data_IF_465906843177
#
_entry.id   IF_465906843177
#
_cell.length_a   1.000
_cell.length_b   1.000
_cell.length_c   1.000
_cell.angle_alpha   90.00
_cell.angle_beta   90.00
_cell.angle_gamma   90.00
#
_symmetry.space_group_name_H-M   'P 1'
#
loop_
_entity.id
_entity.type
_entity.pdbx_description
1 polymer ?
#
# COMPACT_ATOMS: atom_id res chain seq x y z
N UNK A 1 6.34 18.16 12.43
CA UNK A 1 7.92 17.42 12.66
C UNK A 1 7.54 17.19 11.20
N UNK A 2 8.90 17.32 10.16
CA UNK A 2 9.06 16.41 9.19
C UNK A 2 9.63 15.75 9.10
N UNK A 3 9.33 14.52 8.67
CA UNK A 3 9.92 13.17 9.15
C UNK A 3 11.53 12.74 8.40
N UNK A 4 12.30 12.56 8.46
CA UNK A 4 13.49 12.57 8.12
C UNK A 4 13.31 12.03 6.15
N UNK A 5 13.65 11.71 5.57
CA UNK A 5 13.57 10.45 4.17
C UNK A 5 13.79 9.43 4.66
N UNK A 6 15.04 9.20 5.34
CA UNK A 6 15.08 7.66 6.25
C UNK A 6 13.87 7.28 6.57
N UNK A 7 13.29 7.68 7.63
CA UNK A 7 12.15 7.49 8.54
C UNK A 7 10.67 7.26 7.55
N UNK A 8 10.52 8.76 6.63
CA UNK A 8 10.12 7.93 5.77
C UNK A 8 10.03 6.93 5.12
N UNK A 9 11.37 6.76 4.47
CA UNK A 9 11.26 5.71 3.64
C UNK A 9 10.81 4.44 4.28
N UNK A 10 11.32 3.90 5.88
CA UNK A 10 11.11 2.62 7.03
C UNK A 10 9.61 3.19 6.94
N UNK A 11 8.83 3.85 7.27
CA UNK A 11 7.55 4.07 7.32
C UNK A 11 6.50 3.45 6.18
N UNK A 12 7.08 3.66 5.14
CA UNK A 12 6.65 3.38 3.56
C UNK A 12 6.69 1.41 3.75
N UNK A 13 8.09 0.93 3.65
CA UNK A 13 8.32 -0.54 4.02
C UNK A 13 7.54 -1.32 4.88
N UNK A 14 7.43 -0.53 6.03
CA UNK A 14 6.49 -1.10 6.77
C UNK A 14 5.14 -0.84 7.02
N UNK A 15 4.37 0.04 6.18
CA UNK A 15 3.19 -0.72 5.65
C UNK A 15 2.60 -1.18 4.65
N UNK A 16 3.75 -1.32 3.58
CA UNK A 16 3.84 -2.58 2.66
C UNK A 16 3.76 -3.91 3.17
N UNK A 17 4.55 -4.36 4.14
CA UNK A 17 4.76 -5.14 4.77
C UNK A 17 3.72 -5.47 5.37
N UNK A 18 3.10 -5.04 6.07
CA UNK A 18 1.54 -5.16 6.65
C UNK A 18 0.65 -5.75 5.35
N UNK A 19 0.79 -4.44 4.29
CA UNK A 19 -0.32 -4.91 3.55
C UNK A 19 -0.70 -6.27 2.63
N UNK A 20 0.99 -6.95 2.48
CA UNK A 20 1.50 -8.25 2.25
C UNK A 20 1.07 -9.42 3.14
N UNK A 21 1.16 -8.94 4.12
CA UNK A 21 0.61 -10.08 5.15
C UNK A 21 -1.09 -10.63 5.39
N UNK A 22 -1.30 -9.42 5.25
CA UNK A 22 -3.11 -9.18 5.16
C UNK A 22 -3.75 -9.97 4.12
N UNK A 23 -2.74 -9.72 2.88
CA UNK A 23 -2.74 -10.27 1.72
C UNK A 23 -3.10 -11.73 1.15
N UNK A 24 -2.09 -11.97 2.65
CA UNK A 24 -1.83 -13.66 2.47
C UNK A 24 -0.25 -14.14 2.30
N UNK A 25 0.43 -13.42 2.18
CA UNK A 25 1.70 -13.65 2.32
C UNK A 25 2.87 -13.62 3.38
N UNK A 26 2.85 -14.55 3.97
CA UNK A 26 3.72 -15.85 5.49
C UNK A 26 5.21 -15.73 5.11
N UNK A 27 5.63 -15.08 4.39
CA UNK A 27 7.38 -15.39 4.02
C UNK A 27 7.77 -14.16 3.97
N UNK A 28 7.51 -12.79 4.30
CA UNK A 28 7.88 -11.55 3.84
C UNK A 28 9.29 -11.42 4.66
N UNK A 29 10.59 -11.58 3.58
CA UNK A 29 11.83 -11.13 3.66
C UNK A 29 12.56 -9.83 3.19
N UNK A 30 13.28 -8.86 4.32
CA UNK A 30 13.51 -7.44 3.41
C UNK A 30 14.71 -8.21 3.01
N UNK A 31 15.09 -8.24 1.22
CA UNK A 31 16.40 -8.50 0.56
C UNK A 31 17.79 -7.19 1.49
N UNK A 32 18.78 -8.36 1.82
CA UNK A 32 19.67 -6.90 1.86
C UNK A 32 20.26 -6.92 0.77
N UNK A 33 20.16 -6.66 -0.77
CA UNK A 33 21.16 -6.27 -1.47
C UNK A 33 20.08 -5.33 -2.70
N UNK A 34 18.99 -5.33 -2.05
CA UNK A 34 17.90 -4.47 -2.45
C UNK A 34 17.01 -3.87 -1.41
N UNK A 35 17.76 -2.75 -0.67
CA UNK A 35 16.84 -1.95 0.73
C UNK A 35 15.77 -1.56 -0.20
N UNK A 36 14.02 -1.98 1.14
CA UNK A 36 13.17 -1.65 1.25
C UNK A 36 12.27 -2.45 0.00
N UNK A 37 12.83 -3.74 -0.79
CA UNK A 37 12.08 -4.74 -1.50
C UNK A 37 12.23 -5.71 -0.42
N UNK A 38 10.35 -6.08 -0.48
CA UNK A 38 9.77 -7.05 -0.04
C UNK A 38 9.52 -8.27 -0.72
N UNK A 39 10.54 -9.21 -0.34
CA UNK A 39 9.98 -10.59 -0.64
C UNK A 39 9.26 -12.21 -0.01
N UNK A 40 8.40 -12.66 -0.66
CA UNK A 40 8.15 -13.56 -0.25
C UNK A 40 8.08 -15.20 -1.24
N UNK A 41 8.82 -16.01 -1.04
CA UNK A 41 9.11 -17.29 -1.12
C UNK A 41 9.99 -16.98 -2.65
N UNK A 42 10.91 -16.42 -2.79
CA UNK A 42 12.08 -16.03 -3.95
C UNK A 42 11.09 -14.69 -4.65
N UNK A 43 10.08 -14.38 -4.61
CA UNK A 43 9.56 -13.69 -5.61
C UNK A 43 9.33 -11.80 -4.92
N UNK A 44 10.18 -11.05 -5.52
CA UNK A 44 9.88 -9.66 -5.32
C UNK A 44 8.35 -9.32 -5.13
N UNK A 45 8.31 -8.69 -4.28
CA UNK A 45 6.51 -8.47 -3.72
C UNK A 45 6.46 -6.48 -4.57
N UNK A 46 5.60 -6.52 -4.65
CA UNK A 46 5.44 -4.71 -4.95
C UNK A 46 5.25 -3.92 -4.07
N UNK A 47 6.06 -2.47 -4.76
CA UNK A 47 6.42 -1.34 -3.87
C UNK A 47 5.08 0.09 -3.94
N UNK A 48 3.75 -0.74 -3.43
CA UNK A 48 2.60 -0.47 -3.47
C UNK A 48 2.38 1.33 -2.74
N UNK A 49 3.40 1.93 -1.89
CA UNK A 49 3.51 2.99 -1.47
C UNK A 49 4.73 4.13 -2.84
N UNK A 50 5.16 3.46 -3.78
CA UNK A 50 6.50 3.29 -3.60
C UNK A 50 6.35 3.66 -6.13
N UNK A 51 5.49 2.83 -6.92
CA UNK A 51 5.08 2.05 -7.50
C UNK A 51 3.61 1.99 -7.80
N UNK A 52 3.03 3.39 -9.28
CA UNK A 52 1.87 3.68 -9.42
C UNK A 52 1.72 2.56 -9.82
N UNK A 53 2.29 1.46 -10.72
CA UNK A 53 1.74 0.29 -11.54
C UNK A 53 1.19 -0.61 -10.41
N UNK A 54 2.12 -0.65 -9.27
CA UNK A 54 1.76 -1.56 -8.25
C UNK A 54 0.47 -1.10 -7.60
N UNK A 55 0.02 -0.03 -7.04
CA UNK A 55 -0.78 0.48 -6.44
C UNK A 55 -1.82 0.97 -6.99
N UNK A 56 -1.91 1.49 -7.94
CA UNK A 56 -3.45 1.74 -9.17
C UNK A 56 -4.58 0.44 -8.92
N UNK A 57 -4.20 -0.49 -9.15
CA UNK A 57 -4.92 -2.07 -9.07
C UNK A 57 -5.53 -1.85 -7.84
N UNK A 58 -4.64 -1.15 -6.53
CA UNK A 58 -5.68 -1.13 -5.19
C UNK A 58 -7.33 -0.72 -5.14
N UNK A 59 -6.80 0.49 -5.69
CA UNK A 59 -8.46 1.35 -5.72
C UNK A 59 -9.01 0.58 -6.14
N UNK A 60 -9.55 0.24 -7.62
CA UNK A 60 -10.48 -0.38 -8.32
C UNK A 60 -10.84 -1.37 -7.22
N UNK A 61 -9.57 -2.40 -6.83
CA UNK A 61 -10.10 -3.84 -6.07
C UNK A 61 -11.01 -3.74 -4.68
N UNK A 62 -10.44 -2.63 -4.45
CA UNK A 62 -11.04 -2.20 -2.87
C UNK A 62 -11.87 -0.84 -2.75
N UNK A 63 -12.67 -0.49 -3.94
CA UNK A 63 -13.25 0.36 -4.14
C UNK A 63 -12.89 1.80 -3.07
N UNK A 64 -11.77 2.32 -3.78
CA UNK A 64 -10.95 3.93 -3.20
C UNK A 64 -11.32 5.03 -4.00
N UNK A 65 -12.36 5.63 -3.22
CA UNK A 65 -12.11 6.84 -3.74
C UNK A 65 -11.28 8.07 -3.23
N UNK A 66 -10.78 8.43 -4.13
CA UNK A 66 -9.55 9.96 -3.89
C UNK A 66 -10.34 11.39 -3.98
N UNK A 67 -10.41 11.91 -2.55
CA UNK A 67 -10.92 13.28 -2.32
C UNK A 67 -9.69 14.19 -2.12
N UNK A 68 -9.26 15.25 -3.14
CA UNK A 68 -8.75 16.10 -2.76
C UNK A 68 -9.12 17.32 -1.78
N UNK A 69 -8.72 17.59 -0.36
CA UNK A 69 -8.95 18.27 0.43
C UNK A 69 -7.78 19.49 0.76
N UNK A 70 -8.26 20.55 0.48
CA UNK A 70 -7.02 21.83 1.54
C UNK A 70 -5.55 21.41 1.05
N UNK A 71 -4.82 20.90 2.12
CA UNK A 71 -3.37 20.57 1.96
C UNK A 71 -3.19 18.82 2.36
N UNK A 72 -4.19 17.99 2.09
CA UNK A 72 -4.31 16.47 2.27
C UNK A 72 -4.96 16.24 1.06
N UNK A 73 -5.06 14.59 1.30
CA UNK A 73 -6.09 13.64 0.61
C UNK A 73 -6.32 12.58 1.54
N UNK A 74 -8.00 12.93 0.73
CA UNK A 74 -9.01 11.95 1.58
C UNK A 74 -9.66 10.91 1.20
N UNK A 75 -9.19 9.54 1.61
CA UNK A 75 -9.27 8.45 0.87
C UNK A 75 -10.51 7.42 1.67
N UNK A 76 -11.38 7.03 1.86
CA UNK A 76 -12.19 6.50 2.49
C UNK A 76 -12.24 6.96 4.43
N UNK A 77 -12.10 6.15 5.36
CA UNK A 77 -11.82 6.36 6.26
C UNK A 77 -10.73 7.12 7.11
N UNK A 78 -9.49 7.28 5.76
CA UNK A 78 -8.13 7.55 5.71
C UNK A 78 -8.03 9.14 5.39
N UNK A 79 -7.53 9.98 6.12
CA UNK A 79 -7.19 11.16 5.38
C UNK A 79 -5.31 11.15 5.53
N UNK A 80 -4.72 11.71 4.49
CA UNK A 80 -3.40 11.93 4.51
C UNK A 80 -3.09 14.00 3.99
N UNK A 81 -2.48 14.07 4.94
CA UNK A 81 -1.09 15.19 5.17
C UNK A 81 -0.53 15.59 3.44
N UNK A 82 -0.11 16.13 2.68
CA UNK A 82 0.47 16.38 1.70
C UNK A 82 2.47 16.57 2.36
N UNK A 83 2.70 17.59 3.42
CA UNK A 83 3.51 17.95 4.51
C UNK A 83 4.57 17.07 4.64
N UNK A 84 3.73 15.33 5.11
CA UNK A 84 3.96 14.56 5.68
C UNK A 84 4.42 13.79 4.63
N UNK A 85 4.84 14.25 3.33
CA UNK A 85 5.07 13.17 1.82
C UNK A 85 6.15 13.57 1.41
N UNK A 86 7.26 13.21 0.75
CA UNK A 86 8.10 13.86 -0.51
C UNK A 86 7.64 14.56 -1.50
N UNK A 87 6.09 14.28 -1.53
CA UNK A 87 5.57 14.40 -3.07
C UNK A 87 4.02 14.28 -2.58
N UNK A 88 3.09 14.89 -3.32
CA UNK A 88 1.62 14.88 -3.43
C UNK A 88 1.51 12.88 -4.09
N UNK A 89 1.92 12.37 -4.98
CA UNK A 89 1.81 10.77 -5.72
C UNK A 89 2.33 10.24 -4.55
N UNK A 90 3.61 10.34 -3.69
CA UNK A 90 3.75 9.73 -2.50
C UNK A 90 2.83 9.40 -1.57
N UNK A 91 1.85 10.84 -0.90
CA UNK A 91 1.13 10.78 0.18
C UNK A 91 -0.18 9.73 -0.48
N UNK A 92 -0.55 9.93 -2.00
CA UNK A 92 -1.82 9.17 -2.22
C UNK A 92 -1.77 8.08 -2.34
N UNK A 93 -0.52 7.37 -2.83
CA UNK A 93 0.14 5.81 -2.66
C UNK A 93 -0.20 5.55 -1.48
N UNK A 94 0.62 6.12 -0.42
CA UNK A 94 0.72 5.99 1.23
C UNK A 94 -0.99 6.03 1.75
N UNK A 95 -1.74 6.94 1.18
CA UNK A 95 -2.74 6.56 1.79
C UNK A 95 -3.70 5.69 1.45
N UNK A 96 -4.11 5.23 0.38
CA UNK A 96 -4.52 4.12 -0.44
C UNK A 96 -4.10 2.86 0.13
N UNK A 97 -2.99 2.77 0.26
CA UNK A 97 -2.52 1.54 0.93
C UNK A 97 -2.61 1.39 2.51
N UNK A 98 -2.82 2.68 3.30
CA UNK A 98 -2.98 2.90 4.62
C UNK A 98 -4.80 2.15 4.62
N UNK A 99 -5.67 2.94 3.45
CA UNK A 99 -6.90 2.72 3.82
C UNK A 99 -7.27 0.90 3.09
N UNK A 100 -6.36 0.54 2.54
CA UNK A 100 -6.86 -0.97 1.99
C UNK A 100 -6.35 -1.71 3.32
N UNK A 101 -5.43 -1.27 4.05
CA UNK A 101 -5.14 -1.71 5.20
C UNK A 101 -6.08 -2.02 6.57
N UNK A 102 -6.86 -0.77 6.49
CA UNK A 102 -7.96 -0.28 7.63
C UNK A 102 -9.15 -0.76 6.91
N UNK A 103 -9.33 -0.97 5.86
CA UNK A 103 -10.78 -2.07 5.01
C UNK A 103 -10.15 -3.60 5.60
N UNK A 104 -8.94 -4.44 4.78
CA UNK A 104 -8.87 -5.38 5.62
C UNK A 104 -8.91 -5.81 6.73
N UNK A 105 -8.22 -5.21 7.82
CA UNK A 105 -8.73 -5.35 8.82
C UNK A 105 -9.96 -4.92 9.96
N UNK A 106 -10.04 -4.21 9.80
CA UNK A 106 -12.09 -3.41 10.13
C UNK A 106 -12.93 -4.06 9.68
N UNK A 107 -13.16 -4.10 8.04
CA UNK A 107 -14.19 -4.83 7.49
C UNK A 107 -13.45 -6.33 6.85
N UNK A 108 -14.09 -7.67 7.90
CA UNK A 108 -14.06 -8.73 6.86
C UNK A 108 -14.22 -8.86 5.35
N UNK A 109 -13.50 -7.92 4.76
CA UNK A 109 -13.56 -7.87 3.10
C UNK A 109 -13.53 -9.32 2.95
N UNK A 110 -14.73 -9.92 2.24
CA UNK A 110 -14.41 -11.21 1.64
C UNK A 110 -13.23 -10.89 0.48
N UNK A 111 -12.70 -11.89 0.65
CA UNK A 111 -11.94 -11.82 -0.23
C UNK A 111 -12.63 -12.13 -2.01
N UNK A 112 -12.29 -11.25 -2.69
CA UNK A 112 -12.54 -11.12 -4.03
C UNK A 112 -12.22 -12.98 -4.40
N UNK A 113 -13.27 -13.74 -4.93
CA UNK A 113 -12.52 -14.85 -5.19
C UNK A 113 -12.02 -14.90 -6.91
N UNK A 114 -10.99 -15.64 -6.69
CA UNK A 114 -9.69 -15.77 -7.62
C UNK A 114 -10.11 -16.06 -9.11
N UNK A 115 -10.02 -15.31 -10.00
CA UNK A 115 -10.46 -15.35 -11.25
C UNK A 115 -10.14 -16.59 -11.76
N UNK A 116 -11.46 -17.85 -12.40
CA UNK A 116 -11.05 -19.19 -12.79
C UNK A 116 -10.88 -19.28 -13.79
N UNK A 117 -9.21 -19.52 -13.81
CA UNK A 117 -8.92 -19.62 -15.46
C UNK A 117 -10.08 -20.74 -16.14
N UNK A 118 -10.67 -20.24 -16.98
CA UNK A 118 -11.49 -20.60 -18.15
C UNK A 118 -10.44 -21.32 -19.40
N UNK A 119 -10.14 -22.12 -19.36
CA UNK A 119 -9.68 -23.19 -20.16
C UNK A 119 -10.91 -23.48 -21.03
N UNK A 120 -10.24 -22.67 -22.11
CA UNK A 120 -10.96 -23.59 -23.70
C UNK A 120 -9.90 -24.06 -24.06
#
# INVERSE_FOLDING_TARGET
MRMNDQEYFRSCIAKERHLAQLLGHTHIEECYESAGTLWDSAQALPQWTRDWKACGPLMTAYGITVGYEGDGVSLGATIVHFTDHPNRDRAVMYGIVKEVIFRLEHHKATLPAAPTSLVS
#
